data_IF_625025035797
#
_entry.id   IF_625025035797
#
_cell.length_a   1.000
_cell.length_b   1.000
_cell.length_c   1.000
_cell.angle_alpha   90.00
_cell.angle_beta   90.00
_cell.angle_gamma   90.00
#
_symmetry.space_group_name_H-M   'P 1'
#
loop_
_entity.id
_entity.type
_entity.pdbx_description
1 polymer ?
#
# COMPACT_ATOMS: atom_id res chain seq x y z
N UNK A 1 21.62 -20.53 -6.21
CA UNK A 1 20.58 -21.13 -7.20
C UNK A 1 19.84 -20.44 -7.76
N UNK A 2 18.86 -20.58 -8.61
CA UNK A 2 17.98 -20.01 -9.44
C UNK A 2 16.72 -18.45 -8.62
N UNK A 3 16.81 -19.14 -7.48
CA UNK A 3 15.85 -18.45 -6.25
C UNK A 3 16.33 -17.94 -5.25
N UNK A 4 17.69 -17.43 -5.50
CA UNK A 4 18.27 -16.54 -4.57
C UNK A 4 19.29 -15.33 -4.98
N UNK A 5 19.39 -14.27 -4.53
CA UNK A 5 19.97 -13.14 -4.93
C UNK A 5 20.23 -12.28 -4.05
N UNK A 6 21.35 -11.64 -4.16
CA UNK A 6 21.84 -10.52 -3.58
C UNK A 6 22.70 -9.66 -3.81
N UNK A 7 22.17 -8.08 -3.98
CA UNK A 7 22.84 -6.59 -4.56
C UNK A 7 23.44 -5.92 -3.79
N UNK A 8 24.56 -5.14 -4.01
CA UNK A 8 25.10 -3.88 -3.19
C UNK A 8 24.27 -2.92 -4.46
N UNK A 9 24.23 -1.91 -3.89
CA UNK A 9 23.72 -0.50 -4.37
C UNK A 9 24.67 0.91 -3.79
N UNK A 10 25.45 1.10 -4.64
CA UNK A 10 26.12 2.98 -4.71
C UNK A 10 25.69 3.91 -5.49
N UNK A 11 25.36 5.00 -4.61
CA UNK A 11 24.63 5.69 -5.97
C UNK A 11 25.58 7.04 -4.62
N UNK A 12 25.75 8.17 -5.73
CA UNK A 12 26.34 9.26 -5.25
C UNK A 12 26.26 10.60 -6.37
N UNK A 13 25.80 11.77 -5.77
CA UNK A 13 25.85 13.28 -5.84
C UNK A 13 26.90 14.05 -5.33
N UNK A 14 27.91 14.40 -6.36
CA UNK A 14 28.95 15.24 -6.21
C UNK A 14 28.79 16.77 -6.74
N UNK A 15 28.43 18.16 -5.48
CA UNK A 15 28.42 19.20 -6.38
C UNK A 15 29.29 20.27 -5.48
N UNK A 16 29.53 21.19 -6.26
CA UNK A 16 29.77 22.32 -5.34
C UNK A 16 29.18 22.89 -4.08
N UNK A 17 28.10 22.54 -3.85
CA UNK A 17 26.98 22.71 -2.94
C UNK A 17 27.58 21.89 -1.20
N UNK A 18 27.25 20.47 -2.08
CA UNK A 18 27.12 19.59 -1.28
C UNK A 18 27.12 17.83 -1.53
N UNK A 19 27.56 16.71 -1.17
CA UNK A 19 28.13 15.74 -1.63
C UNK A 19 26.96 14.77 -1.04
N UNK A 20 26.34 13.92 -1.52
CA UNK A 20 25.08 12.75 -1.20
C UNK A 20 25.83 11.66 -1.53
N UNK A 21 25.69 10.39 -0.44
CA UNK A 21 26.02 9.43 -0.74
C UNK A 21 24.85 8.42 -0.21
N UNK A 22 24.28 7.22 -1.17
CA UNK A 22 23.34 5.98 -0.72
C UNK A 22 24.32 5.01 -0.69
N UNK A 23 24.44 4.03 0.37
CA UNK A 23 24.90 2.64 0.34
C UNK A 23 23.35 2.00 0.49
N UNK A 24 23.47 0.62 -0.24
CA UNK A 24 22.18 -0.12 -0.15
C UNK A 24 23.17 -2.13 -0.31
N UNK A 25 22.05 -2.84 0.63
CA UNK A 25 22.05 -4.06 0.26
C UNK A 25 20.75 -4.38 -0.05
N UNK A 26 20.36 -5.50 -1.02
CA UNK A 26 19.41 -5.64 -1.00
C UNK A 26 19.33 -7.62 -1.22
N UNK A 27 18.44 -8.39 -0.84
CA UNK A 27 18.36 -9.85 -0.85
C UNK A 27 16.92 -10.34 -1.27
N UNK A 28 16.95 -11.71 -2.44
CA UNK A 28 15.78 -12.06 -2.91
C UNK A 28 15.84 -13.27 -2.57
N UNK A 29 14.51 -13.60 -1.45
CA UNK A 29 14.76 -15.45 -2.27
C UNK A 29 13.05 -15.56 -2.28
N UNK A 30 13.29 -16.88 -3.08
CA UNK A 30 12.21 -17.45 -3.23
C UNK A 30 12.08 -19.26 -3.20
N UNK A 31 11.04 -19.44 -2.29
CA UNK A 31 11.03 -21.45 -2.40
C UNK A 31 10.97 -22.02 -3.48
N UNK A 32 12.00 -23.60 -3.52
CA UNK A 32 11.56 -24.07 -4.93
C UNK A 32 10.13 -24.51 -5.34
N UNK A 33 9.21 -24.45 -4.86
CA UNK A 33 8.26 -24.59 -4.80
C UNK A 33 7.13 -23.21 -5.51
N UNK A 34 8.08 -22.51 -5.18
CA UNK A 34 7.51 -20.71 -6.12
C UNK A 34 6.54 -20.22 -4.43
N UNK A 35 6.15 -21.06 -3.34
CA UNK A 35 5.01 -20.76 -2.50
C UNK A 35 5.56 -19.10 -1.54
N UNK A 36 6.84 -19.07 -1.21
CA UNK A 36 7.30 -18.37 -0.46
C UNK A 36 8.01 -17.47 -1.17
N UNK A 37 8.41 -16.05 -0.58
CA UNK A 37 8.90 -15.09 -1.53
C UNK A 37 9.22 -14.14 -0.16
N UNK A 38 10.33 -13.47 -0.12
CA UNK A 38 10.87 -12.84 0.43
C UNK A 38 12.08 -11.73 -0.15
N UNK A 39 11.40 -10.61 0.06
CA UNK A 39 12.76 -9.20 -0.69
C UNK A 39 12.84 -8.59 0.33
N UNK A 40 14.44 -8.47 0.54
CA UNK A 40 14.72 -7.07 1.84
C UNK A 40 16.11 -6.48 1.41
N UNK A 41 15.35 -4.92 1.71
CA UNK A 41 16.58 -4.13 1.62
C UNK A 41 17.08 -3.20 2.89
N UNK A 42 18.15 -3.17 2.92
CA UNK A 42 18.84 -2.03 4.15
C UNK A 42 19.36 -1.14 3.10
N UNK A 43 19.72 0.45 3.91
CA UNK A 43 20.50 0.81 2.83
C UNK A 43 20.86 2.04 3.91
N UNK A 44 21.81 3.00 3.69
CA UNK A 44 22.35 4.36 4.61
C UNK A 44 22.53 5.22 3.62
N UNK A 45 21.89 6.79 3.73
CA UNK A 45 22.17 7.68 3.55
C UNK A 45 23.06 8.57 4.41
N UNK A 46 23.94 9.39 3.71
CA UNK A 46 25.04 10.37 4.15
C UNK A 46 25.32 11.75 2.85
N UNK A 47 24.65 12.16 3.68
CA UNK A 47 24.74 14.09 3.14
C UNK A 47 25.18 14.83 3.78
N UNK A 48 26.12 16.01 3.32
CA UNK A 48 26.78 17.20 4.16
C UNK A 48 26.18 18.00 4.50
N UNK A 49 26.71 18.13 6.00
CA UNK A 49 26.00 19.07 7.00
C UNK A 49 24.43 18.45 7.52
N UNK A 50 24.59 16.80 7.50
CA UNK A 50 23.11 15.76 8.23
C UNK A 50 24.30 14.64 8.89
N UNK A 51 23.34 14.22 9.49
CA UNK A 51 23.57 13.07 10.33
C UNK A 51 23.16 12.06 9.24
N UNK A 52 24.36 10.46 9.19
CA UNK A 52 23.85 9.86 8.47
C UNK A 52 22.50 8.79 9.09
N UNK A 53 21.73 8.67 7.74
CA UNK A 53 20.58 8.13 7.73
C UNK A 53 20.82 6.41 7.55
N UNK A 54 19.57 6.08 8.06
CA UNK A 54 19.14 4.43 8.16
C UNK A 54 17.67 3.91 7.62
N UNK A 55 18.15 2.87 6.74
CA UNK A 55 16.34 2.49 6.72
C UNK A 55 16.11 1.43 5.45
N UNK A 56 15.22 0.73 5.85
CA UNK A 56 15.18 -0.41 5.10
C UNK A 56 14.20 -1.23 4.82
N UNK A 57 13.41 -2.27 4.19
CA UNK A 57 12.01 -3.00 4.34
C UNK A 57 12.58 -4.66 4.73
N UNK A 58 11.53 -5.03 4.74
CA UNK A 58 11.50 -6.40 4.04
C UNK A 58 9.80 -7.10 4.04
N UNK A 59 9.83 -7.98 3.03
CA UNK A 59 8.48 -8.18 2.47
C UNK A 59 8.44 -9.67 2.19
N UNK A 60 7.51 -9.98 2.33
CA UNK A 60 6.93 -11.38 2.28
C UNK A 60 6.06 -11.80 1.88
N UNK A 61 6.05 -12.81 1.16
CA UNK A 61 4.30 -13.26 0.29
C UNK A 61 4.29 -14.65 0.56
N UNK A 62 3.21 -15.71 0.86
CA UNK A 62 2.93 -16.76 1.27
C UNK A 62 2.00 -17.12 0.34
N UNK A 63 2.42 -18.04 -0.93
CA UNK A 63 0.90 -18.45 -1.68
C UNK A 63 0.42 -19.86 -0.74
N UNK A 64 -1.16 -20.01 -0.58
CA UNK A 64 -1.38 -21.29 0.40
C UNK A 64 -2.07 -22.29 -1.01
N UNK A 65 -2.32 -21.61 -1.82
CA UNK A 65 -2.24 -22.21 -3.13
C UNK A 65 -2.89 -21.28 -4.22
N UNK A 66 -3.12 -21.85 -5.46
CA UNK A 66 -3.83 -21.16 -6.90
C UNK A 66 -4.77 -19.88 -6.31
N UNK A 67 -4.41 -19.05 -6.27
CA UNK A 67 -5.20 -17.55 -6.04
C UNK A 67 -5.38 -17.44 -4.76
N UNK A 68 -4.79 -17.45 -3.76
CA UNK A 68 -4.71 -17.37 -2.24
C UNK A 68 -3.28 -17.43 -1.79
N UNK A 69 -3.15 -15.83 -1.49
CA UNK A 69 -1.88 -15.38 -1.03
C UNK A 69 -1.79 -14.35 0.12
N UNK A 70 -0.79 -14.37 0.78
CA UNK A 70 -0.67 -13.79 2.32
C UNK A 70 0.57 -12.45 2.08
N UNK A 71 0.62 -11.52 2.15
CA UNK A 71 1.54 -10.62 1.88
C UNK A 71 1.87 -9.82 3.50
N UNK A 72 2.84 -9.61 3.98
CA UNK A 72 3.39 -8.76 5.25
C UNK A 72 4.37 -7.91 4.89
N UNK A 73 4.53 -6.84 4.72
CA UNK A 73 5.79 -5.86 5.01
C UNK A 73 6.04 -4.97 6.31
N UNK A 74 7.40 -5.30 6.47
CA UNK A 74 8.08 -4.25 7.94
C UNK A 74 8.60 -3.19 7.15
N UNK A 75 8.67 -1.79 7.51
CA UNK A 75 9.36 -0.75 6.67
C UNK A 75 9.76 -0.11 7.59
N UNK A 76 11.22 0.06 8.08
CA UNK A 76 11.82 1.57 8.80
C UNK A 76 12.68 2.25 8.27
N UNK A 77 12.68 3.57 8.62
CA UNK A 77 13.65 4.63 8.18
C UNK A 77 13.66 5.24 9.26
N UNK A 78 14.57 5.99 9.70
CA UNK A 78 14.81 7.45 10.48
C UNK A 78 14.38 8.05 10.25
N UNK A 79 14.48 9.80 11.03
CA UNK A 79 14.68 10.66 10.70
C UNK A 79 15.43 11.40 9.94
N UNK A 80 16.38 10.63 9.94
CA UNK A 80 17.96 10.77 9.36
C UNK A 80 18.25 10.65 7.55
N UNK A 81 16.91 9.66 7.41
CA UNK A 81 17.40 9.25 6.04
C UNK A 81 16.99 10.50 5.21
N UNK A 82 17.60 10.59 3.99
CA UNK A 82 17.50 11.89 3.34
C UNK A 82 17.99 11.30 2.21
N UNK A 83 17.21 11.28 0.55
CA UNK A 83 17.63 10.24 -0.54
C UNK A 83 16.96 11.30 -1.61
N UNK A 84 16.69 12.43 -1.25
CA UNK A 84 15.90 13.01 -2.29
C UNK A 84 16.67 13.83 -3.36
N UNK A 85 17.89 13.40 -3.59
CA UNK A 85 18.88 13.46 -3.98
C UNK A 85 18.74 12.45 -5.15
N UNK A 86 18.48 11.15 -4.99
CA UNK A 86 18.49 9.70 -5.91
C UNK A 86 17.12 10.09 -5.83
N UNK A 87 15.97 9.95 -5.60
CA UNK A 87 14.76 9.43 -5.52
C UNK A 87 13.70 10.25 -4.50
N UNK A 88 12.47 9.66 -4.33
CA UNK A 88 11.48 10.42 -4.12
C UNK A 88 10.45 9.33 -2.18
N UNK A 89 11.26 9.67 -1.07
CA UNK A 89 10.74 8.97 0.29
C UNK A 89 9.40 9.73 0.29
N UNK A 90 8.23 8.91 0.50
CA UNK A 90 6.93 9.51 0.95
C UNK A 90 7.05 10.51 2.12
N UNK A 91 7.61 9.40 3.45
CA UNK A 91 8.16 10.20 4.37
C UNK A 91 9.93 9.30 5.13
N UNK A 92 10.51 9.70 5.63
CA UNK A 92 11.27 9.33 6.53
C UNK A 92 10.53 9.22 7.85
N UNK A 93 11.46 8.90 9.31
CA UNK A 93 11.09 9.02 10.40
C UNK A 93 9.58 7.74 10.67
N UNK A 94 9.83 7.19 9.90
CA UNK A 94 8.90 5.90 9.48
C UNK A 94 8.84 4.40 10.58
N UNK A 95 7.88 3.84 11.15
CA UNK A 95 8.16 2.63 11.41
C UNK A 95 6.81 1.93 10.66
N UNK A 96 6.77 1.09 9.60
CA UNK A 96 5.04 0.60 8.95
C UNK A 96 5.33 -0.89 8.73
N UNK A 97 4.18 -1.28 9.25
CA UNK A 97 3.68 -2.69 9.21
C UNK A 97 2.49 -2.64 8.07
N UNK A 98 2.94 -3.61 7.31
CA UNK A 98 1.31 -3.42 6.24
C UNK A 98 1.43 -5.32 5.95
N UNK A 99 -0.20 -5.37 5.69
CA UNK A 99 -0.49 -6.87 5.62
C UNK A 99 -1.54 -6.72 4.31
N UNK A 100 -1.72 -7.75 3.61
CA UNK A 100 -2.67 -7.85 2.68
C UNK A 100 -3.03 -9.44 2.17
N UNK A 101 -4.22 -9.85 2.45
CA UNK A 101 -5.02 -10.91 1.88
C UNK A 101 -5.22 -11.13 0.33
N UNK A 102 -5.25 -11.83 -0.68
CA UNK A 102 -5.85 -12.09 -1.59
C UNK A 102 -6.56 -13.25 -2.03
N UNK A 103 -7.32 -13.44 -2.90
CA UNK A 103 -8.22 -14.45 -2.44
C UNK A 103 -9.02 -14.12 -4.16
N UNK A 104 -8.35 -15.22 -5.26
CA UNK A 104 -9.31 -15.44 -6.52
C UNK A 104 -9.93 -16.87 -6.98
N UNK A 105 -11.03 -16.95 -6.83
CA UNK A 105 -11.53 -18.12 -7.39
C UNK A 105 -12.50 -18.02 -8.49
N UNK A 106 -12.25 -18.71 -9.39
CA UNK A 106 -12.75 -19.00 -10.71
C UNK A 106 -13.61 -20.26 -10.84
N UNK A 107 -14.59 -20.02 -11.55
CA UNK A 107 -15.43 -21.34 -11.81
C UNK A 107 -16.53 -22.26 -10.62
N UNK A 108 -16.92 -20.47 -10.02
CA UNK A 108 -18.11 -21.28 -9.02
C UNK A 108 -19.06 -21.15 -9.21
N UNK A 109 -20.11 -21.83 -9.03
CA UNK A 109 -21.67 -22.22 -9.46
C UNK A 109 -22.85 -21.39 -9.76
N UNK A 110 -22.55 -20.07 -8.93
CA UNK A 110 -22.90 -18.98 -9.27
C UNK A 110 -22.19 -17.34 -9.85
N UNK A 111 -21.21 -17.60 -10.17
CA UNK A 111 -20.00 -16.21 -10.52
C UNK A 111 -18.71 -17.05 -11.43
N UNK A 112 -18.36 -17.04 -12.05
CA UNK A 112 -16.84 -17.35 -13.46
C UNK A 112 -15.96 -16.50 -12.09
N UNK A 113 -15.57 -15.65 -11.70
CA UNK A 113 -14.74 -15.16 -11.17
C UNK A 113 -15.07 -14.34 -9.60
N UNK A 114 -14.83 -14.93 -8.66
CA UNK A 114 -14.64 -14.09 -7.26
C UNK A 114 -13.36 -13.08 -7.07
N UNK A 115 -13.00 -12.13 -6.73
CA UNK A 115 -11.45 -11.43 -6.21
C UNK A 115 -12.13 -10.63 -5.14
N UNK A 116 -11.43 -11.56 -3.67
CA UNK A 116 -11.65 -10.69 -2.46
C UNK A 116 -9.69 -10.23 -2.40
N UNK A 117 -9.97 -9.48 -1.52
CA UNK A 117 -8.62 -8.51 -1.27
C UNK A 117 -9.05 -7.63 -0.04
N UNK A 118 -7.94 -8.01 0.97
CA UNK A 118 -8.12 -7.38 2.64
C UNK A 118 -6.61 -6.66 2.42
N UNK A 119 -6.60 -5.66 3.24
CA UNK A 119 -5.39 -4.61 2.89
C UNK A 119 -5.18 -4.12 4.29
N UNK A 120 -4.43 -4.36 5.16
CA UNK A 120 -4.64 -3.19 6.44
C UNK A 120 -2.95 -2.52 6.38
N UNK A 121 -2.57 -1.69 7.17
CA UNK A 121 -1.49 -1.17 7.33
C UNK A 121 -1.38 -0.71 8.90
N UNK A 122 -0.11 -0.17 9.79
CA UNK A 122 -0.09 1.14 10.71
C UNK A 122 0.94 1.12 10.53
N UNK A 123 1.44 2.73 11.11
CA UNK A 123 2.50 3.09 10.40
C UNK A 123 2.36 4.52 12.63
N UNK A 124 4.09 4.06 12.37
CA UNK A 124 4.12 5.30 13.77
C UNK A 124 5.84 6.24 13.37
N UNK A 125 5.46 6.99 14.06
CA UNK A 125 7.35 7.83 13.78
C UNK A 125 7.85 7.14 15.09
N UNK A 126 9.20 7.93 14.92
CA UNK A 126 10.20 7.47 16.17
C UNK A 126 10.03 7.37 17.46
N UNK A 127 9.31 8.51 17.94
CA UNK A 127 8.93 8.75 18.89
C UNK A 127 7.46 7.99 19.63
N UNK A 128 7.00 7.32 18.87
CA UNK A 128 5.97 6.28 19.05
C UNK A 128 4.55 6.65 18.22
N UNK A 129 4.51 8.11 17.78
CA UNK A 129 3.27 8.68 17.50
C UNK A 129 2.74 7.75 16.15
N UNK A 130 0.97 7.30 16.87
CA UNK A 130 0.21 6.74 15.25
C UNK A 130 -0.10 7.50 14.59
N UNK A 131 0.95 7.72 13.46
CA UNK A 131 1.04 8.76 11.93
C UNK A 131 -0.18 8.33 11.35
N UNK A 132 -0.52 6.90 11.02
CA UNK A 132 -1.10 6.61 9.86
C UNK A 132 -1.66 5.02 10.29
N UNK A 133 -3.02 4.81 9.98
CA UNK A 133 -3.67 3.35 9.45
C UNK A 133 -4.51 2.84 9.21
N UNK A 134 -4.85 1.80 8.35
CA UNK A 134 -6.40 1.59 8.03
C UNK A 134 -6.65 0.13 7.72
N UNK A 135 -7.59 -0.14 7.38
CA UNK A 135 -8.19 -1.41 6.69
C UNK A 135 -9.30 -1.23 5.57
N UNK A 136 -8.75 -1.66 4.32
CA UNK A 136 -9.41 -1.55 3.05
C UNK A 136 -9.40 -2.98 2.61
N UNK A 137 -11.16 -2.88 1.88
CA UNK A 137 -11.65 -4.56 1.95
C UNK A 137 -12.41 -4.21 0.25
N UNK A 138 -11.96 -4.99 -0.68
CA UNK A 138 -12.65 -5.11 -2.06
C UNK A 138 -13.11 -5.90 -2.05
N UNK A 139 -14.24 -6.12 -2.70
CA UNK A 139 -14.72 -7.60 -3.51
C UNK A 139 -15.48 -7.53 -4.70
N UNK A 140 -14.71 -8.11 -6.11
CA UNK A 140 -15.03 -7.87 -7.23
C UNK A 140 -15.60 -9.08 -7.73
N UNK A 141 -17.01 -9.51 -8.05
CA UNK A 141 -17.31 -10.74 -8.63
C UNK A 141 -18.16 -10.32 -9.88
N UNK A 142 -17.55 -11.70 -10.55
CA UNK A 142 -18.42 -11.59 -12.04
C UNK A 142 -19.33 -12.95 -11.73
N UNK A 143 -20.59 -12.22 -12.19
CA UNK A 143 -21.41 -13.63 -12.45
C UNK A 143 -21.37 -14.29 -13.68
N UNK A 144 -22.06 -15.68 -13.32
CA UNK A 144 -22.06 -16.59 -14.89
C UNK A 144 -22.52 -15.84 -15.83
N UNK A 145 -23.74 -15.14 -15.88
CA UNK A 145 -24.28 -13.94 -17.18
C UNK A 145 -23.48 -12.86 -17.52
N UNK A 146 -22.01 -12.38 -17.08
CA UNK A 146 -20.96 -11.63 -17.25
C UNK A 146 -21.79 -10.43 -16.65
N UNK A 147 -22.64 -10.09 -15.45
CA UNK A 147 -22.89 -9.01 -14.81
C UNK A 147 -21.75 -8.62 -14.03
N UNK A 148 -21.65 -7.62 -13.36
CA UNK A 148 -20.26 -7.36 -12.76
C UNK A 148 -20.36 -6.55 -11.46
N UNK A 149 -20.15 -6.60 -9.93
CA UNK A 149 -20.22 -6.52 -9.16
C UNK A 149 -18.77 -6.24 -8.24
N UNK A 150 -18.80 -4.63 -7.63
CA UNK A 150 -17.80 -4.55 -6.94
C UNK A 150 -18.08 -3.83 -5.55
N UNK A 151 -17.21 -4.22 -4.94
CA UNK A 151 -17.97 -3.93 -3.09
C UNK A 151 -16.48 -3.17 -2.81
N UNK A 152 -16.46 -1.87 -1.86
CA UNK A 152 -15.69 -1.70 -1.46
C UNK A 152 -15.67 -1.02 -0.03
N UNK A 153 -14.71 -1.36 0.73
CA UNK A 153 -14.88 -0.78 2.35
C UNK A 153 -13.36 -0.16 2.84
N UNK A 154 -13.60 1.18 3.05
CA UNK A 154 -12.21 1.73 3.33
C UNK A 154 -12.35 2.66 4.41
N UNK A 155 -11.45 1.92 5.87
CA UNK A 155 -11.65 2.89 6.94
C UNK A 155 -9.96 3.25 7.47
N UNK A 156 -10.10 4.42 7.82
CA UNK A 156 -8.68 5.32 7.86
C UNK A 156 -8.87 5.44 9.39
N UNK A 157 -7.98 4.98 10.31
CA UNK A 157 -8.30 5.22 11.68
C UNK A 157 -7.83 6.68 12.06
N UNK A 158 -8.51 7.15 13.16
CA UNK A 158 -7.75 8.52 13.44
C UNK A 158 -6.52 8.45 13.83
N UNK A 159 -5.66 9.85 13.36
CA UNK A 159 -4.09 9.62 13.22
C UNK A 159 -3.42 11.09 13.68
N UNK A 160 -2.11 11.27 14.34
CA UNK A 160 -1.34 12.59 13.75
C UNK A 160 -1.01 12.58 12.84
N UNK A 161 -1.17 14.22 12.04
CA UNK A 161 -0.25 14.22 11.43
C UNK A 161 1.15 15.45 11.54
N UNK A 162 2.25 14.98 11.50
CA UNK A 162 3.52 15.50 12.42
C UNK A 162 4.39 16.19 11.27
N UNK A 163 3.93 16.15 9.86
CA UNK A 163 4.93 16.39 8.75
C UNK A 163 4.01 17.94 8.34
N UNK A 164 2.63 17.58 7.86
CA UNK A 164 2.12 19.02 7.54
C UNK A 164 1.61 20.19 8.67
N UNK A 165 2.24 19.99 9.73
CA UNK A 165 2.58 21.53 10.78
C UNK A 165 3.44 22.52 10.76
N UNK A 166 4.10 22.05 9.46
CA UNK A 166 5.17 23.09 9.37
C UNK A 166 5.89 23.48 10.93
N UNK A 167 6.21 23.06 11.20
CA UNK A 167 6.80 23.11 12.67
C UNK A 167 6.28 23.13 13.98
N UNK A 168 5.20 23.34 13.94
CA UNK A 168 3.97 23.78 15.26
C UNK A 168 3.66 22.17 15.89
N UNK A 169 4.23 21.16 15.75
CA UNK A 169 4.25 19.95 16.33
C UNK A 169 3.02 18.91 15.58
N UNK A 170 2.27 18.05 16.25
CA UNK A 170 1.33 17.18 15.27
C UNK A 170 0.16 17.39 15.75
N UNK A 171 -0.76 17.69 14.57
CA UNK A 171 -2.01 17.64 15.20
C UNK A 171 -2.78 16.58 14.69
N UNK A 172 -4.10 16.31 14.89
CA UNK A 172 -4.88 15.40 14.94
C UNK A 172 -5.45 15.19 13.77
N UNK A 173 -5.98 13.83 13.29
CA UNK A 173 -6.71 13.81 12.25
C UNK A 173 -7.89 13.40 12.27
N UNK A 174 -9.03 12.98 11.79
CA UNK A 174 -9.68 12.39 12.47
C UNK A 174 -10.37 11.10 11.37
N UNK A 175 -10.79 10.29 11.95
CA UNK A 175 -10.83 8.87 11.00
C UNK A 175 -11.71 9.41 9.79
N UNK A 176 -11.77 8.51 9.23
CA UNK A 176 -12.46 8.40 7.77
C UNK A 176 -12.91 7.40 7.43
N UNK A 177 -14.24 7.04 7.00
CA UNK A 177 -14.97 5.74 6.47
C UNK A 177 -15.16 5.73 4.75
N UNK A 178 -14.92 5.15 4.28
CA UNK A 178 -15.53 5.17 2.61
C UNK A 178 -16.01 3.71 2.28
N UNK A 179 -17.21 3.93 1.40
CA UNK A 179 -17.56 2.99 0.71
C UNK A 179 -18.15 2.98 -0.18
N UNK A 180 -18.05 2.39 -0.77
CA UNK A 180 -18.64 2.36 -2.33
C UNK A 180 -19.26 0.99 -3.13
N UNK A 181 -20.24 0.88 -3.73
CA UNK A 181 -21.01 -0.26 -4.75
C UNK A 181 -20.80 -0.09 -6.01
N UNK A 182 -20.51 -0.49 -7.04
CA UNK A 182 -20.62 -0.58 -8.51
C UNK A 182 -21.32 -1.71 -9.02
N UNK A 183 -21.98 -1.44 -9.93
CA UNK A 183 -22.57 -2.59 -10.77
C UNK A 183 -22.34 -2.19 -12.07
N UNK A 184 -22.33 -3.12 -12.92
CA UNK A 184 -21.89 -3.09 -14.36
C UNK A 184 -23.21 -4.36 -14.76
N UNK A 185 -23.85 -4.17 -15.85
CA UNK A 185 -24.67 -5.38 -16.98
C UNK A 185 -23.18 -5.65 -17.70
N UNK A 186 -23.57 -7.14 -18.66
CA UNK A 186 -22.96 -7.65 -19.45
C UNK A 186 -22.31 -7.01 -20.64
N UNK A 187 -21.16 -6.38 -20.68
CA UNK A 187 -20.45 -5.59 -21.30
C UNK A 187 -20.32 -5.69 -22.89
N UNK A 188 -20.35 -7.47 -22.75
CA UNK A 188 -20.65 -8.27 -24.58
C UNK A 188 -21.25 -7.78 -25.16
N UNK A 189 -22.87 -7.15 -24.25
CA UNK A 189 -23.92 -6.87 -25.36
C UNK A 189 -23.90 -5.84 -26.04
N UNK A 190 -24.59 -5.57 -26.82
CA UNK A 190 -24.92 -4.29 -27.92
C UNK A 190 -25.54 -2.73 -26.73
N UNK A 191 -26.29 -3.15 -25.84
CA UNK A 191 -26.56 -2.23 -24.98
C UNK A 191 -26.04 -3.15 -23.53
N UNK A 192 -25.44 -2.36 -22.73
CA UNK A 192 -24.55 -2.25 -21.43
C UNK A 192 -25.12 -1.20 -20.67
N UNK A 193 -25.30 -1.59 -19.34
CA UNK A 193 -25.65 -0.29 -18.50
C UNK A 193 -25.17 -0.69 -16.62
N UNK A 194 -24.94 0.39 -16.35
CA UNK A 194 -24.15 0.55 -14.73
C UNK A 194 -24.21 1.64 -13.72
N UNK A 195 -24.03 1.36 -12.74
CA UNK A 195 -23.85 2.65 -11.71
C UNK A 195 -22.81 2.04 -10.95
N UNK A 196 -22.45 3.20 -10.40
CA UNK A 196 -21.79 3.86 -9.00
C UNK A 196 -22.38 4.35 -7.96
N UNK A 197 -22.70 3.97 -6.52
CA UNK A 197 -22.90 4.68 -5.27
C UNK A 197 -21.73 4.56 -4.28
N UNK A 198 -21.13 5.53 -3.51
CA UNK A 198 -20.22 5.84 -2.94
C UNK A 198 -20.67 6.90 -1.85
N UNK A 199 -20.28 6.54 -0.53
CA UNK A 199 -20.11 7.25 0.93
C UNK A 199 -18.95 7.30 1.41
N UNK A 200 -18.81 8.66 1.36
CA UNK A 200 -17.13 9.05 2.73
C UNK A 200 -17.90 9.89 3.51
N UNK A 201 -16.85 9.53 4.77
CA UNK A 201 -17.96 10.06 6.22
C UNK A 201 -16.70 10.08 6.95
N UNK A 202 -16.73 11.42 7.38
CA UNK A 202 -15.33 11.79 8.42
C UNK A 202 -15.94 12.75 9.77
N UNK A 203 -14.94 12.45 10.77
CA UNK A 203 -16.04 12.73 12.03
C UNK A 203 -16.48 14.00 12.02
N UNK A 204 -15.54 15.11 11.82
CA UNK A 204 -15.75 16.32 11.82
C UNK A 204 -17.35 16.77 10.79
N UNK A 205 -17.66 15.96 10.64
CA UNK A 205 -19.26 15.86 10.22
C UNK A 205 -19.59 16.30 8.67
N UNK A 206 -18.03 16.21 8.16
CA UNK A 206 -17.88 16.29 6.82
C UNK A 206 -18.47 14.72 6.08
N UNK A 207 -19.82 14.64 5.27
CA UNK A 207 -20.31 13.90 4.81
C UNK A 207 -20.18 13.95 2.94
N UNK A 208 -20.02 13.33 2.28
CA UNK A 208 -20.52 13.61 0.56
C UNK A 208 -21.01 11.89 0.59
N UNK A 209 -21.68 12.11 -0.93
CA UNK A 209 -22.12 10.89 -1.77
C UNK A 209 -21.67 11.20 -2.89
N UNK A 210 -21.24 10.00 -3.81
CA UNK A 210 -21.41 10.27 -5.36
C UNK A 210 -22.13 9.09 -5.71
N UNK A 211 -22.49 9.51 -6.45
CA UNK A 211 -23.34 8.34 -7.99
C UNK A 211 -23.23 9.13 -8.59
N UNK A 212 -22.84 7.52 -10.24
CA UNK A 212 -23.06 7.77 -11.74
C UNK A 212 -23.61 6.55 -11.56
N UNK A 213 -24.14 7.03 -13.45
CA UNK A 213 -24.98 6.11 -14.15
C UNK A 213 -24.80 6.11 -15.33
N UNK A 214 -24.32 4.57 -16.24
CA UNK A 214 -23.74 4.67 -17.60
C UNK A 214 -24.43 4.16 -18.55
N UNK A 215 -24.58 3.94 -19.76
CA UNK A 215 -25.20 3.39 -20.21
C UNK A 215 -24.19 2.99 -21.80
N UNK A 216 -24.00 2.19 -22.28
CA UNK A 216 -22.90 1.86 -23.99
C UNK A 216 -23.75 0.91 -24.43
#
# INVERSE_FOLDING_TARGET
>A
GAYRAAGLLATGVLNEQFDAMTFGLDGHYMSENGKFKMDAQAFTSDKDGLERGYGGFIDFEYVFRRGVAQRLGIEYFDDQVDVSDFGYIQRNNNFRVRSAHARTVSNLSWARNNQFDLRGFVQKNSDGLFTQGGAFLSNRTVFNNLTQLVVRLDFLAGSYDDLNSFGNGAFRVDPRVMSSIEWASNRSKNFSFGGRLGYMGEELGGHSGNHSVYAT
#
